data_IF_020881263352
#
_entry.id   IF_020881263352
#
_cell.length_a   1.000
_cell.length_b   1.000
_cell.length_c   1.000
_cell.angle_alpha   90.00
_cell.angle_beta   90.00
_cell.angle_gamma   90.00
#
_symmetry.space_group_name_H-M   'P 1'
#
loop_
_entity.id
_entity.type
_entity.pdbx_description
1 polymer ?
#
# COMPACT_ATOMS: atom_id res chain seq x y z
N UNK A 1 -23.26 -12.25 -9.52
CA UNK A 1 -21.60 -12.09 -9.26
C UNK A 1 -20.96 -11.31 -10.08
N UNK A 2 -20.76 -10.64 -11.29
CA UNK A 2 -20.12 -9.83 -11.55
C UNK A 2 -20.30 -8.34 -10.86
N UNK A 3 -21.62 -8.10 -10.16
CA UNK A 3 -21.29 -7.22 -9.47
C UNK A 3 -20.59 -7.16 -7.75
N UNK A 4 -20.63 -8.04 -7.20
CA UNK A 4 -19.95 -8.27 -5.98
C UNK A 4 -18.52 -8.38 -5.96
N UNK A 5 -17.54 -8.33 -7.18
CA UNK A 5 -16.63 -8.24 -7.28
C UNK A 5 -16.06 -7.02 -7.38
N UNK A 6 -17.27 -6.12 -8.28
CA UNK A 6 -16.35 -4.76 -8.26
C UNK A 6 -16.45 -3.47 -6.75
N UNK A 7 -17.53 -4.31 -6.11
CA UNK A 7 -17.61 -3.60 -4.76
C UNK A 7 -16.98 -4.13 -3.75
N UNK A 8 -15.94 -5.16 -3.96
CA UNK A 8 -15.16 -5.75 -3.21
C UNK A 8 -14.22 -4.72 -3.19
N UNK A 9 -13.43 -4.89 -4.81
CA UNK A 9 -12.17 -3.83 -5.29
C UNK A 9 -12.23 -2.06 -5.09
N UNK A 10 -13.77 -1.95 -4.64
CA UNK A 10 -14.22 -0.63 -4.70
C UNK A 10 -14.25 -0.29 -3.16
N UNK A 11 -14.36 -1.58 -1.71
CA UNK A 11 -14.36 -1.24 -0.63
C UNK A 11 -12.77 -1.58 -0.30
N UNK A 12 -11.66 -1.89 -0.91
CA UNK A 12 -10.16 -1.88 -0.94
C UNK A 12 -9.65 -0.86 -0.60
N UNK A 13 -10.07 -0.37 -2.63
CA UNK A 13 -9.72 1.10 -2.74
C UNK A 13 -10.26 2.22 -1.80
N UNK A 14 -11.57 2.46 -1.27
CA UNK A 14 -11.62 2.65 -0.21
C UNK A 14 -11.15 2.96 1.06
N UNK A 15 -10.30 1.83 1.57
CA UNK A 15 -9.31 1.81 2.55
C UNK A 15 -8.32 2.02 1.85
N UNK A 16 -7.96 2.19 0.56
CA UNK A 16 -6.49 2.46 0.59
C UNK A 16 -6.65 4.56 0.91
N UNK A 17 -7.78 4.88 0.43
CA UNK A 17 -7.85 6.10 -0.03
C UNK A 17 -7.97 7.11 1.37
N UNK A 18 -9.02 5.98 2.32
CA UNK A 18 -8.93 6.72 3.79
C UNK A 18 -7.29 6.31 4.45
N UNK A 19 -6.76 5.71 4.11
CA UNK A 19 -5.22 5.41 4.78
C UNK A 19 -4.50 6.76 4.34
N UNK A 20 -4.93 7.00 2.94
CA UNK A 20 -3.68 8.04 2.47
C UNK A 20 -3.70 9.37 3.16
N UNK A 21 -5.23 9.65 3.45
CA UNK A 21 -5.29 11.17 3.91
C UNK A 21 -5.45 11.52 5.15
N UNK A 22 -4.70 10.22 6.04
CA UNK A 22 -5.14 9.79 7.40
C UNK A 22 -4.02 10.53 8.50
N UNK A 23 -2.96 11.02 7.34
CA UNK A 23 -2.04 12.03 8.22
C UNK A 23 -2.34 13.26 7.78
N UNK A 24 -3.53 13.89 7.05
CA UNK A 24 -3.87 15.45 6.58
C UNK A 24 -3.44 15.59 5.12
N UNK A 25 -2.88 14.97 4.42
CA UNK A 25 -2.78 15.61 2.91
C UNK A 25 -1.81 14.22 1.87
N UNK A 26 -2.70 13.81 1.51
CA UNK A 26 -2.30 13.28 0.12
C UNK A 26 -1.23 13.55 -0.94
N UNK A 27 -0.33 13.33 -1.14
CA UNK A 27 0.73 13.71 -1.81
C UNK A 27 0.69 13.10 -3.30
N UNK A 28 1.50 13.52 -4.56
CA UNK A 28 1.53 13.42 -5.59
C UNK A 28 2.01 12.01 -5.70
N UNK A 29 2.74 11.40 -4.98
CA UNK A 29 3.07 9.94 -5.00
C UNK A 29 2.64 9.13 -4.34
N UNK A 30 1.72 8.75 -3.08
CA UNK A 30 0.77 8.14 -3.16
C UNK A 30 -0.61 8.18 -3.93
N UNK A 31 -0.66 9.62 -4.72
CA UNK A 31 -1.87 9.56 -5.31
C UNK A 31 -1.34 8.47 -6.90
N UNK A 32 0.08 9.04 -7.39
CA UNK A 32 0.49 7.61 -7.90
C UNK A 32 0.18 6.37 -7.75
N UNK A 33 0.70 6.24 -6.69
CA UNK A 33 0.88 4.58 -6.27
C UNK A 33 -0.46 4.10 -5.87
N UNK A 34 -1.29 4.87 -5.51
CA UNK A 34 -2.94 4.66 -5.18
C UNK A 34 -3.49 4.04 -6.97
N UNK A 35 -3.22 4.98 -7.66
CA UNK A 35 -3.32 4.74 -9.26
C UNK A 35 -2.84 3.55 -9.75
N UNK A 36 -1.96 2.77 -9.39
CA UNK A 36 -1.21 1.99 -9.96
C UNK A 36 -1.99 0.79 -9.07
N UNK A 37 -1.99 0.87 -7.69
CA UNK A 37 -2.75 0.03 -7.39
C UNK A 37 -4.24 -0.26 -7.42
N UNK A 38 -5.07 0.80 -7.97
CA UNK A 38 -6.29 0.57 -8.60
C UNK A 38 -6.40 -0.23 -9.68
N UNK A 39 -5.32 0.33 -10.85
CA UNK A 39 -5.32 -0.75 -11.92
C UNK A 39 -4.72 -2.00 -11.75
N UNK A 40 -3.73 -2.35 -10.91
CA UNK A 40 -3.42 -4.21 -10.35
C UNK A 40 -4.69 -4.64 -9.80
N UNK A 41 -5.48 -3.91 -8.84
CA UNK A 41 -7.00 -4.64 -8.68
C UNK A 41 -7.99 -4.15 -9.90
N UNK A 42 -7.50 -4.06 -11.11
CA UNK A 42 -8.41 -4.12 -12.40
C UNK A 42 -9.83 -3.37 -11.78
N UNK A 43 -9.77 -1.71 -10.93
CA UNK A 43 -11.02 -1.35 -10.85
C UNK A 43 -10.85 -0.42 -11.83
N UNK A 44 -12.36 -0.01 -12.42
CA UNK A 44 -12.48 0.87 -13.71
C UNK A 44 -12.57 2.48 -12.92
N UNK A 45 -12.64 3.38 -14.06
CA UNK A 45 -12.24 4.45 -13.21
C UNK A 45 -13.64 5.00 -12.84
N UNK A 46 -14.53 4.79 -13.11
CA UNK A 46 -16.02 5.20 -12.02
C UNK A 46 -16.06 4.02 -10.57
N UNK A 47 -15.30 2.89 -10.66
CA UNK A 47 -15.52 2.17 -9.11
C UNK A 47 -14.42 2.81 -8.38
N UNK A 48 -13.27 3.58 -9.08
CA UNK A 48 -11.98 4.36 -8.19
C UNK A 48 -13.11 5.49 -7.93
N UNK A 49 -13.27 6.34 -9.08
CA UNK A 49 -14.18 7.82 -8.69
C UNK A 49 -15.11 7.65 -7.35
N UNK A 50 -15.88 6.59 -7.29
CA UNK A 50 -16.67 6.23 -6.47
C UNK A 50 -16.16 5.62 -5.54
N UNK A 51 -15.26 5.06 -5.19
CA UNK A 51 -14.50 4.86 -3.73
C UNK A 51 -13.89 6.10 -3.08
N UNK A 52 -13.31 6.97 -4.09
CA UNK A 52 -12.57 8.35 -3.51
C UNK A 52 -13.54 9.66 -3.26
N UNK A 53 -15.08 9.57 -3.61
CA UNK A 53 -15.88 9.92 -3.40
C UNK A 53 -16.40 10.18 -2.43
N UNK A 54 -16.95 8.16 -2.38
CA UNK A 54 -17.51 7.77 -0.90
C UNK A 54 -16.51 8.06 0.25
N UNK A 55 -15.36 8.19 -0.13
CA UNK A 55 -14.15 7.84 1.37
C UNK A 55 -14.48 9.56 1.86
N UNK A 56 -14.36 10.74 0.79
CA UNK A 56 -14.49 11.95 1.35
C UNK A 56 -15.49 12.56 1.99
N UNK A 57 -16.79 11.71 1.26
CA UNK A 57 -17.95 11.56 2.02
C UNK A 57 -17.72 11.01 3.37
N UNK A 58 -17.53 9.87 3.80
CA UNK A 58 -17.72 9.36 5.05
C UNK A 58 -16.41 10.25 5.94
N UNK A 59 -15.24 10.60 5.52
CA UNK A 59 -14.49 11.28 6.50
C UNK A 59 -14.15 12.22 6.18
N UNK A 60 -15.01 13.22 6.62
CA UNK A 60 -14.38 14.83 6.25
C UNK A 60 -13.54 15.48 7.18
N UNK A 61 -12.73 14.93 7.81
CA UNK A 61 -11.74 15.36 8.36
C UNK A 61 -10.73 14.16 8.10
N UNK A 62 -9.48 14.47 8.07
CA UNK A 62 -7.98 13.38 7.91
C UNK A 62 -8.62 12.71 9.15
N UNK A 63 -8.57 12.83 10.55
CA UNK A 63 -8.01 12.40 11.53
C UNK A 63 -9.42 11.24 11.78
N UNK A 64 -10.61 11.69 11.26
CA UNK A 64 -11.78 10.73 11.04
C UNK A 64 -11.34 9.12 10.74
N UNK A 65 -10.38 9.49 9.36
CA UNK A 65 -10.33 8.01 8.88
C UNK A 65 -9.86 7.15 9.61
N UNK A 66 -9.60 6.68 10.48
CA UNK A 66 -9.14 5.23 11.40
C UNK A 66 -10.64 4.68 12.04
N UNK A 67 -11.59 6.19 12.86
CA UNK A 67 -13.12 5.83 12.94
C UNK A 67 -13.84 5.38 11.78
N UNK A 68 -13.63 6.11 10.71
CA UNK A 68 -14.53 5.92 9.47
C UNK A 68 -14.25 4.39 9.04
N UNK A 69 -13.02 3.74 9.20
CA UNK A 69 -12.63 2.56 8.88
C UNK A 69 -13.33 1.39 9.81
N UNK A 70 -13.45 1.68 10.79
CA UNK A 70 -14.27 1.10 11.82
C UNK A 70 -15.72 1.32 11.83
N UNK A 71 -16.17 2.25 11.76
CA UNK A 71 -17.83 2.74 11.45
C UNK A 71 -18.10 1.79 10.48
N UNK A 72 -18.11 2.15 9.24
CA UNK A 72 -18.13 1.58 7.85
C UNK A 72 -17.41 0.19 7.73
N UNK A 73 -17.17 -0.22 8.76
CA UNK A 73 -16.82 -1.90 8.85
C UNK A 73 -15.67 -2.15 7.78
N UNK A 74 -15.00 -1.30 7.12
CA UNK A 74 -14.00 -1.98 6.20
C UNK A 74 -12.88 -2.75 6.96
N UNK A 75 -12.46 -2.42 7.39
CA UNK A 75 -11.66 -3.37 8.22
C UNK A 75 -12.49 -5.51 8.17
N UNK A 76 -13.25 -5.17 7.92
CA UNK A 76 -14.37 -6.31 8.18
C UNK A 76 -14.65 -6.62 7.02
N UNK A 77 -15.32 -5.65 6.13
CA UNK A 77 -15.46 -6.03 4.78
C UNK A 77 -14.34 -6.78 3.74
N UNK A 78 -13.31 -5.83 3.53
CA UNK A 78 -11.89 -6.57 3.31
C UNK A 78 -11.76 -7.51 3.44
N UNK A 79 -11.78 -8.41 4.97
CA UNK A 79 -11.43 -9.06 5.55
C UNK A 79 -12.39 -10.52 5.48
N UNK A 80 -13.49 -10.10 5.31
CA UNK A 80 -14.70 -10.99 5.63
C UNK A 80 -14.90 -12.32 4.46
N UNK A 81 -15.02 -11.28 3.31
CA UNK A 81 -15.61 -11.80 1.74
C UNK A 81 -14.05 -12.71 1.38
N UNK A 82 -13.28 -12.56 1.91
CA UNK A 82 -11.92 -14.02 1.73
C UNK A 82 -12.28 -15.23 2.94
N UNK A 83 -12.79 -14.82 4.22
CA UNK A 83 -13.35 -16.19 4.50
C UNK A 83 -13.98 -17.41 4.53
N UNK A 84 -14.08 -17.25 2.82
CA UNK A 84 -14.67 -17.95 2.54
C UNK A 84 -13.98 -19.47 1.34
N UNK A 85 -13.04 -18.83 0.79
CA UNK A 85 -12.05 -19.12 0.27
C UNK A 85 -10.83 -18.42 -0.01
N UNK A 86 -10.47 -17.28 0.72
CA UNK A 86 -9.72 -15.99 0.67
C UNK A 86 -8.08 -16.55 1.24
N UNK A 87 -7.18 -16.70 0.69
CA UNK A 87 -5.94 -17.19 1.29
C UNK A 87 -5.41 -16.07 1.69
N UNK A 88 -4.39 -16.24 2.89
CA UNK A 88 -4.12 -15.11 3.83
C UNK A 88 -2.93 -13.98 2.55
N UNK A 89 -2.42 -14.57 1.99
CA UNK A 89 -1.51 -13.94 1.15
C UNK A 89 -2.49 -12.53 0.48
N UNK A 90 -3.85 -12.55 0.62
CA UNK A 90 -4.33 -11.35 -0.08
C UNK A 90 -4.15 -10.51 0.67
N UNK A 91 -4.70 -10.73 1.75
CA UNK A 91 -4.55 -9.90 3.03
C UNK A 91 -3.09 -9.18 3.50
N UNK A 92 -2.35 -10.26 3.20
CA UNK A 92 -0.74 -9.84 3.48
C UNK A 92 -0.39 -8.84 1.85
N UNK A 93 -1.12 -8.91 0.80
CA UNK A 93 -1.12 -8.04 -0.24
C UNK A 93 -1.51 -6.83 0.29
N UNK A 94 -2.79 -6.66 0.95
CA UNK A 94 -3.38 -5.25 1.49
C UNK A 94 -2.41 -4.53 2.38
N UNK A 95 -1.97 -4.91 3.30
CA UNK A 95 -0.89 -4.80 3.94
C UNK A 95 0.41 -4.28 3.46
N UNK A 96 0.87 -4.71 2.32
CA UNK A 96 1.83 -4.48 1.39
C UNK A 96 1.68 -3.53 1.13
N UNK A 97 0.70 -3.04 0.25
CA UNK A 97 0.18 -1.87 -0.74
C UNK A 97 0.11 -0.84 0.83
N UNK A 98 -0.45 -1.05 2.17
CA UNK A 98 -0.78 0.27 2.52
C UNK A 98 0.54 0.61 3.09
N UNK A 99 1.33 -0.42 3.32
CA UNK A 99 3.17 0.05 4.10
C UNK A 99 3.87 0.74 2.43
N UNK A 100 3.67 0.64 1.44
CA UNK A 100 4.62 0.67 0.28
C UNK A 100 3.66 2.48 0.24
N UNK A 101 1.71 2.29 0.20
CA UNK A 101 1.79 4.17 0.40
C UNK A 101 2.16 4.95 1.60
N UNK A 102 2.62 4.22 2.70
CA UNK A 102 3.18 5.23 3.80
C UNK A 102 4.22 5.43 3.59
N UNK A 103 5.23 4.87 2.16
CA UNK A 103 6.60 5.36 2.39
C UNK A 103 6.73 5.55 0.96
N UNK A 104 5.35 6.08 0.19
CA UNK A 104 5.30 7.06 -1.06
C UNK A 104 5.99 8.36 -0.97
N UNK A 105 5.59 8.74 -0.17
CA UNK A 105 5.69 10.00 0.59
C UNK A 105 6.86 10.86 1.62
N UNK A 106 7.53 9.18 1.57
CA UNK A 106 9.06 9.39 2.50
C UNK A 106 8.45 8.93 4.22
N UNK A 107 7.24 8.86 4.69
CA UNK A 107 7.09 9.66 5.90
C UNK A 107 5.82 8.33 6.38
N UNK A 108 6.68 7.47 7.02
CA UNK A 108 5.25 6.65 7.12
C UNK A 108 4.66 6.90 8.40
N UNK A 109 3.87 7.75 9.01
CA UNK A 109 2.87 8.32 9.67
C UNK A 109 3.03 7.45 11.10
N UNK A 110 2.42 8.22 12.30
CA UNK A 110 1.84 7.63 13.06
C UNK A 110 0.19 6.81 12.89
N UNK A 111 0.07 7.98 12.42
CA UNK A 111 -1.83 7.62 12.00
C UNK A 111 -1.71 6.46 11.30
N UNK A 112 -0.83 6.46 9.86
CA UNK A 112 -0.96 5.50 9.04
C UNK A 112 -0.69 4.30 9.72
N UNK A 113 0.47 3.69 10.57
CA UNK A 113 0.80 2.77 11.29
C UNK A 113 -0.07 2.39 12.54
N UNK A 114 -0.80 3.19 12.88
CA UNK A 114 -2.54 2.98 13.78
C UNK A 114 -2.82 1.93 13.00
N UNK A 115 -3.42 2.51 11.68
CA UNK A 115 -4.43 1.73 10.96
C UNK A 115 -3.85 0.38 9.79
N UNK A 116 -2.45 0.40 10.10
CA UNK A 116 -1.69 -0.98 9.34
C UNK A 116 -1.77 -1.82 10.61
N UNK A 117 -1.60 -1.54 11.97
CA UNK A 117 -1.54 -2.18 13.44
C UNK A 117 -2.64 -3.18 13.51
N UNK A 118 -3.73 -2.19 13.32
CA UNK A 118 -5.05 -2.63 13.57
C UNK A 118 -5.26 -3.95 13.05
N UNK A 119 -5.42 -3.59 11.12
CA UNK A 119 -5.18 -4.60 10.39
C UNK A 119 -4.63 -5.74 9.98
N UNK A 120 -3.59 -5.81 10.49
CA UNK A 120 -2.32 -6.55 11.02
C UNK A 120 -2.87 -7.30 12.06
N UNK A 121 -3.66 -6.85 13.09
CA UNK A 121 -3.92 -7.58 14.65
C UNK A 121 -5.06 -8.09 14.16
N UNK A 122 -6.54 -7.65 13.33
CA UNK A 122 -8.16 -7.78 12.93
C UNK A 122 -7.67 -9.25 12.01
N UNK A 123 -6.58 -9.19 10.82
CA UNK A 123 -6.57 -10.13 9.79
C UNK A 123 -5.65 -11.25 10.63
N UNK A 124 -4.85 -11.32 11.59
CA UNK A 124 -3.93 -12.69 11.83
C UNK A 124 -2.78 -12.77 11.20
N UNK A 125 -2.46 -11.66 10.43
CA UNK A 125 -1.13 -11.83 9.91
C UNK A 125 0.03 -11.74 10.60
N UNK A 126 1.25 -12.71 10.58
CA UNK A 126 2.04 -12.96 10.80
C UNK A 126 3.20 -11.64 11.35
N UNK A 127 3.42 -11.17 12.39
CA UNK A 127 4.05 -9.94 13.00
C UNK A 127 5.69 -9.74 12.16
N UNK A 128 6.15 -11.35 12.10
CA UNK A 128 7.26 -11.24 10.98
C UNK A 128 7.43 -10.85 9.96
N UNK A 129 6.48 -11.26 9.15
CA UNK A 129 6.13 -11.21 7.47
C UNK A 129 5.77 -9.26 7.59
N UNK A 130 4.48 -9.00 8.66
CA UNK A 130 4.35 -7.36 8.60
C UNK A 130 6.10 -6.81 8.89
N UNK A 131 6.39 -7.50 10.00
CA UNK A 131 8.30 -6.50 10.14
C UNK A 131 9.05 -6.67 8.76
N UNK A 132 9.02 -7.68 8.29
CA UNK A 132 10.29 -7.70 6.95
C UNK A 132 9.32 -6.64 5.59
N UNK A 133 8.08 -7.05 5.65
CA UNK A 133 7.43 -5.42 4.96
C UNK A 133 8.16 -4.26 5.52
N UNK A 134 7.67 -3.63 6.34
CA UNK A 134 8.20 -2.61 7.01
C UNK A 134 9.96 -2.65 6.53
N UNK A 135 10.79 -3.86 7.07
CA UNK A 135 12.27 -3.54 6.68
C UNK A 135 12.89 -3.49 5.33
N UNK A 136 11.69 -4.23 4.52
CA UNK A 136 11.68 -4.08 2.91
C UNK A 136 11.48 -2.63 2.38
N UNK A 137 10.28 -1.94 2.88
CA UNK A 137 10.19 -0.58 2.50
C UNK A 137 11.03 0.62 2.84
N UNK A 138 11.23 0.14 4.45
CA UNK A 138 13.04 1.00 5.02
C UNK A 138 14.16 0.86 3.72
N UNK A 139 14.15 -0.54 3.13
CA UNK A 139 15.82 -0.35 2.57
C UNK A 139 15.31 -0.10 0.93
N UNK A 140 14.27 -0.22 0.49
CA UNK A 140 14.10 0.44 -0.61
C UNK A 140 13.98 1.88 -1.01
N UNK A 141 13.33 2.49 0.29
CA UNK A 141 13.64 3.84 0.53
C UNK A 141 14.87 4.52 0.61
N UNK A 142 16.00 4.02 1.61
CA UNK A 142 17.45 3.72 1.78
C UNK A 142 17.82 4.35 -0.02
N UNK A 143 17.31 2.83 -0.40
CA UNK A 143 18.29 2.74 -1.96
C UNK A 143 18.19 3.52 -2.61
N UNK A 144 16.62 4.46 -2.48
CA UNK A 144 16.42 5.55 -3.62
C UNK A 144 16.57 6.61 -3.21
N UNK A 145 16.87 7.01 -1.95
CA UNK A 145 17.62 8.02 -1.80
C UNK A 145 19.28 8.43 -2.21
N UNK A 146 19.71 7.29 -1.53
CA UNK A 146 20.92 6.75 -2.28
C UNK A 146 21.37 7.34 -3.91
N UNK A 147 20.21 6.54 -4.85
CA UNK A 147 20.02 7.02 -5.92
C UNK A 147 19.96 7.87 -6.94
N UNK A 148 19.18 9.29 -5.88
CA UNK A 148 19.25 10.39 -5.96
C UNK A 148 20.31 11.29 -5.67
N UNK A 149 20.91 11.19 -4.42
CA UNK A 149 22.28 11.69 -3.56
C UNK A 149 22.83 11.42 -5.22
N UNK A 150 23.16 10.33 -5.51
CA UNK A 150 24.18 9.59 -6.64
C UNK A 150 23.55 10.63 -7.85
N UNK A 151 22.64 10.95 -8.72
CA UNK A 151 22.05 11.26 -9.57
C UNK A 151 22.29 13.33 -9.70
N UNK A 152 22.24 13.66 -7.99
CA UNK A 152 22.78 15.20 -7.91
C UNK A 152 24.44 15.32 -7.89
N UNK A 153 24.92 14.55 -7.21
CA UNK A 153 26.43 14.30 -6.86
C UNK A 153 27.48 14.09 -8.03
N UNK A 154 26.80 13.12 -9.30
CA UNK A 154 28.00 12.45 -10.44
C UNK A 154 27.48 13.14 -11.33
N UNK A 155 28.59 13.41 -12.50
CA UNK A 155 28.29 13.90 -14.07
C UNK A 155 27.57 12.83 -14.48
N UNK A 156 26.47 12.94 -15.67
CA UNK A 156 26.00 11.97 -16.47
C UNK A 156 27.16 11.18 -17.30
N UNK A 157 27.16 10.06 -16.70
CA UNK A 157 28.30 9.06 -17.77
C UNK A 157 28.15 7.87 -17.28
N UNK A 158 29.17 7.12 -17.63
CA UNK A 158 28.62 5.63 -18.07
C UNK A 158 28.73 4.97 -16.42
N UNK A 159 29.88 5.25 -15.05
CA UNK A 159 30.07 5.33 -14.10
C UNK A 159 28.66 5.37 -13.72
N UNK A 160 28.09 6.50 -13.30
CA UNK A 160 26.48 6.28 -12.88
C UNK A 160 26.16 6.00 -13.35
N UNK A 161 25.72 5.88 -14.47
CA UNK A 161 24.62 4.90 -15.50
C UNK A 161 24.64 3.45 -14.45
N UNK A 162 25.65 2.61 -14.93
CA UNK A 162 26.36 1.34 -14.20
C UNK A 162 25.26 1.19 -12.83
N UNK A 163 26.19 2.15 -12.08
CA UNK A 163 25.54 2.39 -10.24
C UNK A 163 24.22 2.38 -10.32
N UNK A 164 23.63 3.64 -10.65
CA UNK A 164 21.68 3.27 -11.39
C UNK A 164 21.15 1.65 -11.70
N UNK A 165 21.31 1.88 -12.43
CA UNK A 165 20.98 0.28 -12.51
C UNK A 165 21.40 -0.77 -11.60
N UNK A 166 22.29 -0.91 -10.88
CA UNK A 166 22.72 -1.72 -10.10
C UNK A 166 21.76 -1.27 -8.78
N UNK A 167 21.46 -0.30 -8.38
CA UNK A 167 20.31 -0.10 -7.41
C UNK A 167 19.10 -0.39 -7.69
N UNK A 168 18.47 0.21 -8.79
CA UNK A 168 17.09 -0.16 -9.70
C UNK A 168 16.97 -2.05 -9.59
N UNK A 169 18.26 -2.69 -10.15
CA UNK A 169 18.03 -4.28 -9.83
C UNK A 169 18.25 -4.68 -8.68
N UNK A 170 18.71 -4.08 -7.44
CA UNK A 170 18.85 -4.37 -5.77
C UNK A 170 17.00 -4.09 -5.70
N UNK A 171 16.63 -2.52 -5.79
CA UNK A 171 15.17 -2.66 -5.23
C UNK A 171 14.37 -3.45 -5.86
N UNK A 172 14.42 -4.16 -7.27
CA UNK A 172 13.46 -5.06 -8.23
C UNK A 172 13.74 -6.26 -7.67
N UNK A 173 14.96 -6.71 -7.23
CA UNK A 173 15.16 -7.81 -6.40
C UNK A 173 14.18 -7.69 -5.19
N UNK A 174 14.48 -7.04 -3.86
CA UNK A 174 13.29 -6.94 -2.84
C UNK A 174 12.12 -6.74 -2.94
N UNK A 175 11.69 -6.39 -4.17
CA UNK A 175 10.10 -6.31 -4.74
C UNK A 175 10.10 -7.53 -5.10
N UNK A 176 10.80 -8.34 -5.15
CA UNK A 176 10.16 -9.83 -6.25
C UNK A 176 9.91 -10.99 -4.86
N UNK A 177 11.28 -10.59 -3.68
CA UNK A 177 11.44 -11.29 -2.82
C UNK A 177 10.30 -11.50 -2.00
N UNK A 178 9.68 -9.99 -1.46
CA UNK A 178 8.55 -9.93 -0.90
C UNK A 178 7.43 -10.05 -1.56
N UNK A 179 7.30 -9.66 -2.48
CA UNK A 179 6.00 -10.64 -3.55
C UNK A 179 6.24 -12.17 -2.94
N UNK A 180 7.31 -13.07 -3.51
CA UNK A 180 7.28 -14.22 -3.18
C UNK A 180 6.95 -14.86 -1.66
N UNK A 181 7.39 -14.23 -0.48
CA UNK A 181 6.89 -14.06 0.82
C UNK A 181 5.41 -14.15 1.15
N UNK A 182 4.73 -13.38 0.17
CA UNK A 182 3.24 -13.09 0.34
C UNK A 182 2.69 -14.55 -0.39
N UNK A 183 2.68 -14.54 -1.41
CA UNK A 183 2.49 -15.92 -2.60
C UNK A 183 2.54 -17.30 -1.70
N UNK A 184 3.61 -17.20 -1.16
CA UNK A 184 3.86 -18.63 -0.28
C UNK A 184 2.71 -18.79 1.11
N UNK A 185 2.37 -17.80 1.51
CA UNK A 185 1.40 -17.56 1.84
C UNK A 185 0.09 -18.38 1.68
N UNK A 186 -0.21 -18.60 1.08
CA UNK A 186 -1.31 -19.52 -0.28
C UNK A 186 -1.41 -20.88 0.12
N UNK A 187 0.14 -21.52 0.41
CA UNK A 187 0.41 -22.70 0.35
C UNK A 187 0.39 -23.23 2.18
#
# INVERSE_FOLDING_TARGET
MFFDLDLHKTREAMLYYLYMMSDGAISYSEEKLFDEICKELELDEEGKRFAVDKSKEVAKDPKDAFNTILSERLDEQVGHEWFGLGSKSTLARVIWNLVNLGYADTCYSDEEKKIVNHLVEKWEIDKGIYQEMVDTADTMLALTKQKEWMISTFPNGRERDDKEKRIDSEIHTMLSDIKLTIEEMTM
#
